data_IF_066458084744
#
_entry.id   IF_066458084744
#
_cell.length_a   1.000
_cell.length_b   1.000
_cell.length_c   1.000
_cell.angle_alpha   90.00
_cell.angle_beta   90.00
_cell.angle_gamma   90.00
#
_symmetry.space_group_name_H-M   'P 1'
#
loop_
_entity.id
_entity.type
_entity.pdbx_description
1 polymer ?
#
# COMPACT_ATOMS: atom_id res chain seq x y z
N UNK A 1 -6.34 -39.87 3.41
CA UNK A 1 -7.19 -38.31 4.22
C UNK A 1 -6.39 -37.44 3.76
N UNK A 2 -4.80 -37.24 4.24
CA UNK A 2 -4.31 -35.98 3.88
C UNK A 2 -4.68 -35.08 2.26
N UNK A 3 -4.74 -35.97 1.16
CA UNK A 3 -4.71 -35.47 -0.06
C UNK A 3 -5.90 -34.49 0.15
N UNK A 4 -6.98 -35.24 0.47
CA UNK A 4 -8.13 -34.37 0.48
C UNK A 4 -7.94 -33.49 0.81
N UNK A 5 -7.09 -33.26 1.63
CA UNK A 5 -7.32 -31.84 3.10
C UNK A 5 -6.62 -31.04 2.32
N UNK A 6 -5.44 -31.60 1.89
CA UNK A 6 -4.98 -30.34 0.64
C UNK A 6 -5.12 -29.97 -0.16
N UNK A 7 -5.89 -30.64 -0.86
CA UNK A 7 -7.06 -30.33 -2.13
C UNK A 7 -7.99 -29.69 -1.48
N UNK A 8 -8.86 -29.60 -0.33
CA UNK A 8 -9.93 -28.66 -0.19
C UNK A 8 -9.58 -27.17 0.38
N UNK A 9 -8.30 -27.93 0.98
CA UNK A 9 -7.89 -26.33 1.50
C UNK A 9 -7.09 -25.01 0.69
N UNK A 10 -6.84 -25.93 -0.58
CA UNK A 10 -5.64 -24.87 -1.25
C UNK A 10 -6.82 -24.16 -2.73
N UNK A 11 -8.15 -25.27 -2.64
CA UNK A 11 -9.71 -24.73 -3.35
C UNK A 11 -9.89 -23.50 -2.77
N UNK A 12 -10.05 -23.70 -1.09
CA UNK A 12 -10.51 -22.40 -0.17
C UNK A 12 -10.31 -21.45 -0.40
N UNK A 13 -8.35 -21.31 -1.04
CA UNK A 13 -7.78 -20.31 -1.01
C UNK A 13 -7.39 -19.54 -2.40
N UNK A 14 -8.57 -20.39 -3.21
CA UNK A 14 -8.85 -19.43 -4.32
C UNK A 14 -8.23 -20.60 -6.19
N UNK A 15 -7.39 -21.42 -5.14
CA UNK A 15 -6.37 -22.36 -6.29
C UNK A 15 -7.18 -23.03 -7.45
N UNK A 16 -6.97 -23.51 -8.56
CA UNK A 16 -8.20 -24.22 -9.56
C UNK A 16 -7.55 -25.76 -9.18
N UNK A 17 -8.63 -26.38 -9.21
CA UNK A 17 -8.35 -27.85 -9.22
C UNK A 17 -7.12 -28.30 -9.82
N UNK A 18 -6.85 -28.14 -11.32
CA UNK A 18 -5.64 -28.70 -11.95
C UNK A 18 -4.68 -28.24 -11.51
N UNK A 19 -4.30 -26.92 -11.19
CA UNK A 19 -2.95 -26.43 -10.65
C UNK A 19 -2.64 -27.18 -9.20
N UNK A 20 -3.53 -27.52 -8.28
CA UNK A 20 -3.45 -28.41 -6.99
C UNK A 20 -3.06 -29.78 -7.33
N UNK A 21 -3.66 -30.50 -8.28
CA UNK A 21 -3.84 -32.11 -8.63
C UNK A 21 -2.30 -32.16 -9.26
N UNK A 22 -1.79 -31.15 -10.31
CA UNK A 22 -0.60 -30.80 -10.65
C UNK A 22 0.74 -31.06 -9.56
N UNK A 23 0.56 -30.16 -8.58
CA UNK A 23 1.08 -29.62 -7.46
C UNK A 23 1.71 -30.97 -6.65
N UNK A 24 0.34 -31.84 -6.28
CA UNK A 24 -0.01 -32.83 -5.14
C UNK A 24 0.96 -34.07 -5.58
N UNK A 25 0.24 -34.33 -7.65
CA UNK A 25 1.03 -35.38 -8.18
C UNK A 25 2.76 -34.92 -8.39
N UNK A 26 3.05 -34.47 -7.95
CA UNK A 26 4.52 -33.50 -8.18
C UNK A 26 5.28 -33.69 -7.03
N UNK A 27 4.90 -33.27 -5.80
CA UNK A 27 5.31 -33.24 -4.22
C UNK A 27 4.97 -34.51 -3.74
N UNK A 28 4.38 -35.71 -3.82
CA UNK A 28 3.62 -36.52 -3.52
C UNK A 28 2.93 -36.82 -2.27
N UNK A 29 2.59 -37.85 -1.37
CA UNK A 29 1.45 -37.82 -0.44
C UNK A 29 2.36 -36.85 0.96
N UNK A 30 3.53 -37.38 0.67
CA UNK A 30 4.64 -36.93 1.94
C UNK A 30 4.64 -34.64 2.19
N UNK A 31 4.26 -34.56 1.04
CA UNK A 31 4.24 -32.94 0.81
C UNK A 31 4.12 -32.36 2.07
N UNK A 32 4.52 -31.41 2.63
CA UNK A 32 3.65 -30.67 3.67
C UNK A 32 2.81 -29.80 3.05
N UNK A 33 1.68 -28.75 3.82
CA UNK A 33 0.87 -27.95 3.27
C UNK A 33 1.73 -26.94 2.53
N UNK A 34 2.80 -26.12 3.36
CA UNK A 34 3.50 -25.30 2.89
C UNK A 34 4.06 -25.26 1.56
N UNK A 35 4.93 -26.45 1.68
CA UNK A 35 5.70 -27.21 0.07
C UNK A 35 4.66 -27.03 -0.81
N UNK A 36 3.21 -27.40 -0.54
CA UNK A 36 1.99 -27.51 -1.72
C UNK A 36 1.39 -25.73 -2.52
N UNK A 37 1.64 -24.94 -1.31
CA UNK A 37 1.39 -23.89 -1.27
C UNK A 37 2.40 -22.84 -2.03
N UNK A 38 3.58 -22.80 -1.77
CA UNK A 38 5.09 -22.52 -2.16
C UNK A 38 4.98 -22.97 -3.62
N UNK A 39 4.62 -23.84 -4.23
CA UNK A 39 4.97 -24.08 -5.53
C UNK A 39 3.74 -23.76 -5.94
N UNK A 40 2.12 -23.77 -5.28
CA UNK A 40 0.96 -22.95 -6.33
C UNK A 40 1.58 -21.76 -6.61
N UNK A 41 1.99 -21.00 -5.25
CA UNK A 41 2.62 -19.37 -5.78
C UNK A 41 3.72 -19.43 -6.88
N UNK A 42 4.16 -20.29 -7.21
CA UNK A 42 5.29 -20.31 -8.17
C UNK A 42 5.11 -20.55 -9.67
N UNK A 43 3.77 -21.43 -9.64
CA UNK A 43 2.76 -21.42 -10.70
C UNK A 43 2.00 -20.53 -10.91
N UNK A 44 1.67 -19.75 -10.40
CA UNK A 44 0.60 -18.64 -10.31
C UNK A 44 1.75 -17.35 -11.48
N UNK A 45 2.93 -17.58 -11.37
CA UNK A 45 3.93 -16.33 -11.98
C UNK A 45 4.41 -17.02 -12.96
N UNK A 46 4.05 -17.52 -13.60
CA UNK A 46 4.14 -18.40 -15.05
C UNK A 46 3.06 -18.34 -15.51
N UNK A 47 3.01 -17.89 -16.65
CA UNK A 47 2.84 -17.11 -17.80
C UNK A 47 3.74 -17.71 -18.73
N UNK A 48 3.25 -18.68 -19.53
CA UNK A 48 3.95 -19.33 -20.67
C UNK A 48 5.20 -20.39 -20.80
N UNK A 49 4.56 -21.51 -21.09
CA UNK A 49 5.71 -22.81 -21.24
C UNK A 49 6.89 -22.42 -22.34
N UNK A 50 8.07 -22.42 -21.85
CA UNK A 50 9.22 -23.20 -22.70
C UNK A 50 10.23 -23.86 -21.32
N UNK A 51 10.33 -24.98 -21.85
CA UNK A 51 11.41 -26.44 -21.70
C UNK A 51 12.69 -26.00 -21.69
N UNK A 52 13.37 -26.55 -20.87
CA UNK A 52 14.68 -27.02 -20.33
C UNK A 52 15.72 -25.85 -20.20
N UNK A 53 16.91 -26.10 -19.57
CA UNK A 53 17.52 -27.19 -18.56
C UNK A 53 18.40 -26.56 -17.91
N UNK A 54 18.46 -27.06 -16.19
CA UNK A 54 19.59 -27.24 -15.26
C UNK A 54 21.03 -25.75 -15.32
N UNK A 55 20.88 -26.12 -13.53
CA UNK A 55 21.98 -25.78 -12.81
C UNK A 55 22.66 -24.28 -12.96
N UNK A 56 23.02 -23.34 -11.80
CA UNK A 56 23.41 -24.31 -10.83
C UNK A 56 24.15 -22.96 -9.63
N UNK A 57 24.37 -22.76 -8.21
CA UNK A 57 24.99 -21.99 -7.60
C UNK A 57 25.22 -20.28 -7.37
N UNK A 58 24.90 -19.86 -6.71
CA UNK A 58 25.91 -18.83 -5.33
C UNK A 58 26.27 -17.03 -5.67
N UNK A 59 26.46 -16.78 -5.42
CA UNK A 59 26.96 -15.08 -5.17
C UNK A 59 28.57 -15.45 -4.23
N UNK A 60 29.02 -14.30 -4.23
CA UNK A 60 28.68 -12.84 -4.27
C UNK A 60 29.78 -11.78 -4.28
N UNK A 61 29.68 -10.76 -4.15
CA UNK A 61 30.68 -9.31 -3.24
C UNK A 61 31.36 -8.04 -5.20
N UNK A 62 30.77 -7.17 -4.63
CA UNK A 62 32.19 -6.33 -3.96
C UNK A 62 31.00 -4.90 -3.86
N UNK A 63 31.83 -4.56 -2.54
CA UNK A 63 31.72 -2.93 -2.02
C UNK A 63 31.80 -1.68 -2.36
N UNK A 64 31.18 -0.76 -1.93
CA UNK A 64 31.55 0.68 -2.52
C UNK A 64 32.87 1.28 -1.94
N UNK A 65 33.53 2.33 -2.49
CA UNK A 65 33.03 3.62 -1.79
C UNK A 65 32.85 4.85 -2.89
N UNK A 66 32.12 5.69 -2.03
CA UNK A 66 31.98 7.54 -2.20
C UNK A 66 32.97 8.15 -3.16
N UNK A 67 32.41 9.22 -3.53
CA UNK A 67 33.45 10.88 -3.75
C UNK A 67 33.26 11.58 -5.07
N UNK A 68 32.47 12.99 -5.54
CA UNK A 68 32.80 13.92 -6.21
C UNK A 68 32.02 14.07 -7.14
N UNK A 69 30.99 14.72 -7.70
CA UNK A 69 30.62 16.15 -7.58
C UNK A 69 31.40 16.75 -9.17
N UNK A 70 30.00 17.27 -9.65
CA UNK A 70 30.43 18.57 -10.48
C UNK A 70 30.65 17.79 -12.06
N UNK A 71 29.61 17.81 -12.49
CA UNK A 71 29.37 19.18 -14.18
C UNK A 71 28.52 19.25 -15.14
N UNK A 72 26.79 20.14 -14.98
CA UNK A 72 26.35 20.03 -15.49
C UNK A 72 25.72 19.79 -17.27
N UNK A 73 25.35 19.49 -18.21
CA UNK A 73 24.73 19.72 -19.00
C UNK A 73 23.53 20.99 -18.93
N UNK A 74 23.43 21.70 -19.46
CA UNK A 74 22.29 22.75 -19.80
C UNK A 74 21.27 22.62 -20.45
N UNK A 75 19.93 22.57 -20.32
CA UNK A 75 18.88 23.19 -21.02
C UNK A 75 18.84 21.99 -22.07
N UNK A 76 17.30 21.67 -22.11
CA UNK A 76 16.77 21.33 -23.31
C UNK A 76 15.14 21.46 -22.71
N UNK A 77 14.64 22.62 -23.08
CA UNK A 77 13.48 22.81 -22.65
C UNK A 77 12.74 21.96 -23.55
N UNK A 78 11.97 21.35 -23.06
CA UNK A 78 10.96 20.03 -23.33
C UNK A 78 9.50 20.45 -22.73
N UNK A 79 8.49 20.92 -22.90
CA UNK A 79 7.49 20.82 -22.63
C UNK A 79 6.68 19.77 -21.76
N UNK A 80 7.03 19.29 -20.70
CA UNK A 80 6.37 18.08 -20.09
C UNK A 80 5.15 18.25 -19.33
N UNK A 81 4.11 18.88 -20.20
CA UNK A 81 2.89 19.12 -20.23
C UNK A 81 1.93 18.04 -19.82
N UNK A 82 2.29 16.53 -20.23
CA UNK A 82 1.04 16.02 -20.19
C UNK A 82 1.56 14.85 -19.71
N UNK A 83 0.93 13.94 -18.97
CA UNK A 83 1.12 12.36 -18.53
C UNK A 83 1.95 11.79 -16.90
N UNK A 84 2.27 12.64 -16.58
CA UNK A 84 3.66 12.16 -15.48
C UNK A 84 2.74 11.73 -13.99
N UNK A 85 1.51 13.11 -13.99
CA UNK A 85 0.71 12.56 -12.46
C UNK A 85 -0.26 11.34 -12.61
N UNK A 86 -0.34 11.29 -13.95
CA UNK A 86 -1.42 10.03 -13.85
C UNK A 86 -1.13 8.38 -13.57
N UNK A 87 0.26 8.51 -13.31
CA UNK A 87 0.42 7.18 -12.44
C UNK A 87 1.08 7.38 -11.59
N UNK A 88 0.66 8.39 -10.74
CA UNK A 88 0.73 8.00 -9.18
C UNK A 88 -0.02 6.98 -8.04
N UNK A 89 0.75 6.56 -7.85
CA UNK A 89 -0.03 5.47 -6.44
C UNK A 89 -0.86 5.90 -5.30
N UNK A 90 -2.31 5.57 -5.20
CA UNK A 90 -2.76 5.93 -3.64
C UNK A 90 -2.54 6.27 -2.51
N UNK A 91 -2.82 6.67 -2.47
CA UNK A 91 -2.20 7.42 -0.72
C UNK A 91 -3.45 7.47 0.16
N UNK A 92 -3.12 6.53 1.12
CA UNK A 92 -3.84 6.17 2.03
C UNK A 92 -3.09 6.63 3.54
N UNK A 93 -3.88 7.84 4.69
CA UNK A 93 -3.51 8.74 5.07
C UNK A 93 -4.14 8.10 6.76
N UNK A 94 -3.19 7.56 7.93
CA UNK A 94 -3.74 7.18 9.29
C UNK A 94 -4.14 8.74 9.55
N UNK A 95 -5.37 9.10 9.44
CA UNK A 95 -5.88 10.67 9.87
C UNK A 95 -6.02 11.22 11.42
N UNK A 96 -5.78 9.78 12.50
CA UNK A 96 -5.97 9.86 13.93
C UNK A 96 -4.33 10.13 14.69
N UNK A 97 -3.53 9.65 13.92
CA UNK A 97 -1.89 9.95 13.81
C UNK A 97 -1.43 11.12 13.93
N UNK A 98 -2.09 11.57 12.05
CA UNK A 98 -1.35 12.89 11.71
C UNK A 98 -2.07 13.99 12.79
N UNK A 99 -3.31 13.83 13.01
CA UNK A 99 -4.31 14.73 13.97
C UNK A 99 -3.59 14.69 15.15
N UNK A 100 -3.08 13.63 15.90
CA UNK A 100 -2.84 13.61 17.34
C UNK A 100 -1.38 14.31 17.26
N UNK A 101 -0.19 14.41 15.94
CA UNK A 101 0.56 14.50 16.16
C UNK A 101 0.79 16.22 16.04
N UNK A 102 0.27 16.44 15.43
CA UNK A 102 -0.06 17.85 14.68
C UNK A 102 -1.11 18.82 15.91
N UNK A 103 -1.28 18.44 16.78
CA UNK A 103 -2.89 18.59 17.87
C UNK A 103 -1.31 18.56 19.34
N UNK A 104 0.33 18.24 19.27
CA UNK A 104 1.14 18.37 19.61
C UNK A 104 0.81 16.93 21.27
N UNK A 105 -0.01 15.92 20.46
CA UNK A 105 -0.12 14.40 21.11
C UNK A 105 -1.33 15.47 22.65
N UNK A 106 -1.86 16.55 22.47
CA UNK A 106 -3.11 16.67 23.26
C UNK A 106 -4.29 17.07 22.70
N UNK A 107 -4.10 17.00 21.65
CA UNK A 107 -5.35 17.35 20.65
C UNK A 107 -5.46 17.04 19.77
N UNK A 108 -6.78 16.42 19.11
CA UNK A 108 -7.35 16.00 17.58
C UNK A 108 -7.38 17.15 17.03
N UNK A 109 -6.49 17.48 15.96
CA UNK A 109 -6.21 18.83 14.87
C UNK A 109 -6.56 18.17 13.19
N UNK A 110 -8.25 18.53 13.25
CA UNK A 110 -8.78 18.45 11.75
C UNK A 110 -7.67 19.08 10.99
N UNK A 111 -7.31 20.42 11.03
CA UNK A 111 -6.19 20.94 10.49
C UNK A 111 -5.01 20.04 10.36
N UNK A 112 -4.53 19.89 10.95
CA UNK A 112 -2.89 18.67 10.13
C UNK A 112 -3.58 17.19 9.16
N UNK A 113 -4.77 17.12 9.28
CA UNK A 113 -5.35 16.34 8.31
C UNK A 113 -5.43 16.61 7.45
N UNK A 114 -5.46 18.40 7.04
CA UNK A 114 -5.67 19.37 6.30
C UNK A 114 -4.69 19.36 5.49
N UNK A 115 -3.44 19.69 6.04
CA UNK A 115 -2.45 20.08 5.62
C UNK A 115 -1.80 18.81 5.28
N UNK A 116 -1.57 17.91 4.91
CA UNK A 116 -1.21 16.59 4.77
C UNK A 116 -1.93 16.22 3.49
N UNK A 117 -3.28 16.34 3.52
CA UNK A 117 -4.17 16.13 2.08
C UNK A 117 -3.64 17.19 1.08
N UNK A 118 -3.85 18.46 1.50
CA UNK A 118 -3.08 19.28 0.66
C UNK A 118 -1.73 19.41 -0.23
N UNK A 119 -0.66 18.82 0.93
CA UNK A 119 0.16 18.21 0.25
C UNK A 119 0.52 17.38 -0.80
N UNK A 120 -0.30 16.68 -0.46
CA UNK A 120 -0.30 15.19 -1.73
C UNK A 120 -1.14 15.85 -2.96
N UNK A 121 -1.63 16.43 -2.51
CA UNK A 121 -3.01 17.09 -3.77
C UNK A 121 -1.77 18.41 -4.59
N UNK A 122 -1.07 19.01 -4.07
CA UNK A 122 -0.03 20.10 -4.61
C UNK A 122 0.79 19.22 -5.49
N UNK A 123 1.24 17.79 -5.17
CA UNK A 123 2.23 17.38 -6.26
C UNK A 123 1.52 16.25 -7.16
N UNK A 124 0.21 16.71 -6.93
CA UNK A 124 -1.03 15.85 -8.06
C UNK A 124 -1.73 14.58 -7.85
N UNK A 125 -1.70 14.31 -6.91
CA UNK A 125 -2.27 13.06 -6.05
C UNK A 125 -3.66 12.76 -6.19
N UNK A 126 -4.44 12.82 -6.75
CA UNK A 126 -5.84 12.44 -6.96
C UNK A 126 -6.61 11.41 -6.12
N UNK A 127 -5.84 10.07 -5.53
CA UNK A 127 -6.61 9.33 -4.91
C UNK A 127 -6.06 9.23 -3.48
N UNK A 128 -7.05 10.12 -3.04
CA UNK A 128 -6.21 10.32 -1.46
C UNK A 128 -7.57 10.13 -0.40
N UNK A 129 -6.59 8.83 0.39
CA UNK A 129 -8.17 8.29 1.22
C UNK A 129 -7.62 8.53 2.93
N UNK A 130 -8.50 8.60 3.74
CA UNK A 130 -7.99 9.20 5.12
C UNK A 130 -9.02 8.14 5.80
N UNK A 131 -8.21 7.61 7.23
CA UNK A 131 -8.79 6.48 8.00
C UNK A 131 -9.12 7.52 9.27
N UNK A 132 -10.44 7.94 10.11
CA UNK A 132 -10.31 8.51 11.00
C UNK A 132 -11.75 7.75 11.63
N UNK A 133 -11.82 6.72 13.17
CA UNK A 133 -12.75 6.62 13.61
C UNK A 133 -13.79 7.07 13.27
N UNK A 134 -15.29 6.88 13.45
CA UNK A 134 -16.38 7.39 13.34
C UNK A 134 -16.95 8.16 14.70
N UNK A 135 -16.36 7.86 15.80
CA UNK A 135 -16.58 8.14 17.06
C UNK A 135 -15.89 9.85 16.87
N UNK A 136 -14.77 10.02 16.27
CA UNK A 136 -13.99 11.43 16.10
C UNK A 136 -15.22 12.25 15.64
N UNK A 137 -16.17 11.75 14.59
CA UNK A 137 -17.47 12.97 14.83
C UNK A 137 -17.95 13.34 15.67
N UNK A 138 -18.82 12.70 16.63
CA UNK A 138 -19.58 12.69 17.94
C UNK A 138 -18.59 13.53 19.06
N UNK A 139 -17.85 13.65 19.28
CA UNK A 139 -17.07 13.45 20.01
C UNK A 139 -16.49 14.98 19.83
N UNK A 140 -17.06 15.98 19.28
CA UNK A 140 -17.43 17.37 18.99
C UNK A 140 -18.63 17.40 20.26
N UNK A 141 -17.99 17.64 21.24
CA UNK A 141 -18.91 18.01 22.74
C UNK A 141 -18.38 18.86 23.16
N UNK A 142 -18.80 19.92 23.98
CA UNK A 142 -18.60 21.38 24.21
C UNK A 142 -17.89 21.48 25.36
N UNK A 143 -17.35 20.16 25.69
CA UNK A 143 -16.34 19.89 27.27
C UNK A 143 -15.25 20.35 27.19
N UNK A 144 -14.77 19.15 25.90
CA UNK A 144 -13.67 19.64 24.82
C UNK A 144 -12.91 21.10 24.82
N UNK A 145 -12.01 22.00 25.83
CA UNK A 145 -11.73 23.09 25.13
C UNK A 145 -10.66 23.36 24.24
N UNK A 146 -11.23 23.43 22.83
CA UNK A 146 -11.05 24.02 21.44
C UNK A 146 -10.47 24.95 21.85
N UNK A 147 -8.96 25.41 22.21
CA UNK A 147 -8.64 26.45 22.00
C UNK A 147 -8.41 26.93 20.55
N UNK A 148 -9.98 27.77 19.37
CA UNK A 148 -10.14 27.78 18.24
C UNK A 148 -11.71 27.81 17.62
N UNK A 149 -11.91 28.65 18.39
CA UNK A 149 -13.34 29.29 18.23
C UNK A 149 -14.12 28.71 16.85
N UNK A 150 -15.34 27.93 17.60
CA UNK A 150 -16.49 27.93 16.81
C UNK A 150 -16.41 27.14 15.54
N UNK A 151 -17.03 26.07 15.17
CA UNK A 151 -18.04 24.97 14.59
C UNK A 151 -17.90 25.37 12.83
N UNK A 152 -16.77 26.45 12.33
CA UNK A 152 -16.03 26.27 10.61
C UNK A 152 -15.38 25.94 10.61
N UNK A 153 -14.51 24.90 11.41
CA UNK A 153 -13.39 23.83 10.85
C UNK A 153 -13.97 23.17 9.86
N UNK A 154 -15.04 22.69 10.66
CA UNK A 154 -16.08 21.61 9.29
C UNK A 154 -16.31 21.83 7.99
N UNK A 155 -16.83 23.37 7.68
CA UNK A 155 -17.38 24.35 6.91
C UNK A 155 -16.22 23.82 5.58
N UNK A 156 -14.83 23.95 5.71
CA UNK A 156 -14.08 24.09 4.87
C UNK A 156 -13.27 22.60 4.71
N UNK A 157 -14.10 21.77 5.67
CA UNK A 157 -13.46 20.31 5.16
C UNK A 157 -14.52 19.57 4.25
N UNK A 158 -15.15 20.24 3.22
CA UNK A 158 -16.32 19.95 2.04
C UNK A 158 -15.05 19.67 1.48
N UNK A 159 -13.89 19.33 0.95
CA UNK A 159 -12.69 18.96 0.03
C UNK A 159 -11.88 18.09 0.84
N UNK A 160 -12.46 17.78 2.37
CA UNK A 160 -11.56 16.59 3.55
C UNK A 160 -12.70 15.62 3.22
N UNK A 161 -14.22 15.80 3.57
CA UNK A 161 -15.04 14.91 3.19
C UNK A 161 -14.96 13.90 1.97
N UNK A 162 -14.53 14.39 1.04
CA UNK A 162 -14.53 13.57 -0.14
C UNK A 162 -13.44 12.28 0.28
N UNK A 163 -12.43 12.38 0.91
CA UNK A 163 -10.90 12.08 1.29
C UNK A 163 -11.25 10.85 2.54
N UNK A 164 -12.52 11.52 3.32
CA UNK A 164 -12.47 10.97 4.52
C UNK A 164 -13.48 9.70 4.90
N UNK A 165 -12.47 8.57 4.98
CA UNK A 165 -13.29 7.32 5.12
C UNK A 165 -13.32 7.25 6.80
N UNK A 166 -15.29 6.69 7.22
CA UNK A 166 -15.07 6.74 8.79
C UNK A 166 -15.08 4.73 8.80
N UNK A 167 -14.45 4.32 9.88
CA UNK A 167 -14.81 3.02 10.34
C UNK A 167 -15.78 2.96 12.10
#
# INVERSE_FOLDING_TARGET
>A
MEYQTKMEFALKLGYSGEQVETVLNKLGAAALINDVLAELVRLGNKTEPESQTSTSTTAPVSRAPCVKEAVSPEVSLEDESVDTFDNLRPIVIDGSNVAMSHGNKETFSCRGIQLAVEWFREKGHKDITVFVPAWRKEQSRPDALITGSKANLWLDASQLLSCLMYF
#
